data_IF_863128794775
#
_entry.id   IF_863128794775
#
_cell.length_a   1.000
_cell.length_b   1.000
_cell.length_c   1.000
_cell.angle_alpha   90.00
_cell.angle_beta   90.00
_cell.angle_gamma   90.00
#
_symmetry.space_group_name_H-M   'P 1'
#
loop_
_entity.id
_entity.type
_entity.pdbx_description
1 polymer ?
#
# COMPACT_ATOMS: atom_id res chain seq x y z
N UNK A 1 -14.19 -25.54 -18.87
CA UNK A 1 -13.44 -25.97 -20.29
C UNK A 1 -14.70 -26.37 -21.56
N UNK A 2 -15.47 -27.46 -20.77
CA UNK A 2 -16.26 -28.48 -21.98
C UNK A 2 -17.22 -27.62 -22.41
N UNK A 3 -17.93 -26.05 -22.11
CA UNK A 3 -18.62 -25.09 -22.35
C UNK A 3 -18.17 -24.38 -23.92
N UNK A 4 -16.95 -24.10 -23.30
CA UNK A 4 -15.87 -23.87 -24.79
C UNK A 4 -15.58 -24.32 -25.91
N UNK A 5 -14.99 -25.97 -25.61
CA UNK A 5 -15.32 -26.55 -26.88
C UNK A 5 -16.48 -27.05 -27.55
N UNK A 6 -17.65 -26.71 -27.08
CA UNK A 6 -18.85 -27.18 -27.34
C UNK A 6 -18.82 -25.93 -28.52
N UNK A 7 -18.84 -24.52 -27.81
CA UNK A 7 -18.93 -23.43 -28.67
C UNK A 7 -18.74 -23.45 -29.90
N UNK A 8 -17.21 -23.90 -29.77
CA UNK A 8 -16.11 -23.83 -30.91
C UNK A 8 -16.34 -24.95 -31.89
N UNK A 9 -16.99 -26.20 -31.01
CA UNK A 9 -17.42 -26.92 -32.35
C UNK A 9 -18.81 -26.64 -33.27
N UNK A 10 -19.66 -25.97 -32.47
CA UNK A 10 -20.76 -25.15 -32.70
C UNK A 10 -20.85 -24.55 -33.89
N UNK A 11 -19.33 -23.36 -33.63
CA UNK A 11 -19.04 -22.58 -34.94
C UNK A 11 -18.62 -23.02 -36.03
N UNK A 12 -17.97 -24.30 -35.93
CA UNK A 12 -16.95 -24.72 -37.26
C UNK A 12 -18.29 -25.48 -38.33
N UNK A 13 -19.11 -25.88 -37.72
CA UNK A 13 -20.50 -27.00 -38.66
C UNK A 13 -21.78 -25.49 -39.49
N UNK A 14 -21.49 -24.05 -38.34
CA UNK A 14 -22.28 -22.75 -39.31
C UNK A 14 -20.98 -22.18 -40.07
N UNK A 15 -19.61 -22.66 -40.33
CA UNK A 15 -18.92 -21.92 -41.09
C UNK A 15 -19.22 -22.11 -42.97
N UNK A 16 -19.67 -23.39 -42.76
CA UNK A 16 -19.40 -24.15 -44.28
C UNK A 16 -20.71 -23.63 -44.92
N UNK A 17 -21.84 -22.96 -44.88
CA UNK A 17 -23.01 -22.43 -45.43
C UNK A 17 -23.01 -20.79 -46.04
N UNK A 18 -22.03 -19.77 -45.83
CA UNK A 18 -22.21 -18.67 -46.58
C UNK A 18 -20.69 -18.02 -46.50
N UNK A 19 -21.03 -17.53 -48.31
CA UNK A 19 -19.68 -16.91 -48.47
C UNK A 19 -18.86 -15.91 -47.92
N UNK A 20 -17.98 -15.22 -48.64
CA UNK A 20 -16.52 -14.52 -48.10
C UNK A 20 -17.41 -12.98 -47.70
N UNK A 21 -18.30 -12.39 -47.81
CA UNK A 21 -18.62 -11.04 -47.23
C UNK A 21 -18.91 -11.38 -45.90
N UNK A 22 -19.74 -12.20 -45.50
CA UNK A 22 -19.90 -12.52 -43.77
C UNK A 22 -18.51 -12.97 -42.70
N UNK A 23 -17.36 -13.24 -43.68
CA UNK A 23 -16.42 -13.13 -43.04
C UNK A 23 -15.72 -11.99 -42.36
N UNK A 24 -15.58 -11.39 -43.05
CA UNK A 24 -14.95 -9.86 -42.54
C UNK A 24 -15.52 -9.62 -41.41
N UNK A 25 -17.14 -9.04 -41.59
CA UNK A 25 -17.53 -8.49 -40.24
C UNK A 25 -17.94 -9.39 -38.96
N UNK A 26 -17.57 -10.60 -39.12
CA UNK A 26 -17.85 -11.77 -38.06
C UNK A 26 -16.40 -11.79 -37.56
N UNK A 27 -15.39 -11.39 -38.20
CA UNK A 27 -13.82 -11.33 -37.43
C UNK A 27 -13.91 -9.81 -36.82
N UNK A 28 -14.36 -9.21 -37.08
CA UNK A 28 -14.79 -7.92 -36.32
C UNK A 28 -15.29 -7.57 -35.40
N UNK A 29 -16.88 -8.50 -35.23
CA UNK A 29 -17.66 -9.16 -34.20
C UNK A 29 -16.73 -9.35 -33.35
N UNK A 30 -15.98 -10.98 -33.67
CA UNK A 30 -15.44 -12.32 -32.57
C UNK A 30 -14.14 -10.92 -32.18
N UNK A 31 -13.70 -10.34 -32.71
CA UNK A 31 -12.30 -9.61 -31.68
C UNK A 31 -13.26 -8.60 -31.36
N UNK A 32 -14.69 -7.97 -30.85
CA UNK A 32 -15.04 -6.99 -30.23
C UNK A 32 -15.65 -7.96 -29.03
N UNK A 33 -16.25 -9.14 -29.16
CA UNK A 33 -16.63 -9.86 -27.86
C UNK A 33 -15.45 -10.36 -27.75
N UNK A 34 -14.67 -11.17 -28.19
CA UNK A 34 -13.05 -11.62 -27.61
C UNK A 34 -12.70 -10.07 -26.37
N UNK A 35 -12.68 -9.11 -26.52
CA UNK A 35 -12.18 -7.73 -26.04
C UNK A 35 -12.90 -7.44 -24.96
N UNK A 36 -14.35 -7.48 -25.03
CA UNK A 36 -15.58 -7.63 -24.06
C UNK A 36 -15.24 -8.61 -22.90
N UNK A 37 -15.08 -10.07 -23.37
CA UNK A 37 -15.22 -10.84 -22.74
C UNK A 37 -13.46 -10.98 -21.99
N UNK A 38 -12.92 -10.45 -22.51
CA UNK A 38 -11.18 -10.13 -21.65
C UNK A 38 -11.11 -9.04 -20.93
N UNK A 39 -12.03 -7.81 -21.25
CA UNK A 39 -11.94 -6.97 -20.56
C UNK A 39 -13.05 -7.15 -19.32
N UNK A 40 -14.17 -7.95 -19.35
CA UNK A 40 -14.83 -8.54 -18.38
C UNK A 40 -14.40 -9.03 -17.92
N UNK A 41 -13.42 -10.08 -18.34
CA UNK A 41 -12.47 -11.18 -17.28
C UNK A 41 -11.62 -10.53 -16.20
N UNK A 42 -11.02 -9.36 -16.64
CA UNK A 42 -9.70 -8.38 -16.34
C UNK A 42 -10.60 -7.41 -14.96
N UNK A 43 -11.73 -6.99 -15.69
CA UNK A 43 -12.70 -6.34 -14.74
C UNK A 43 -12.25 -7.14 -13.38
N UNK A 44 -13.13 -8.39 -13.39
CA UNK A 44 -13.65 -9.69 -12.30
C UNK A 44 -12.51 -10.00 -11.78
N UNK A 45 -11.09 -10.38 -12.42
CA UNK A 45 -10.09 -10.50 -11.25
C UNK A 45 -9.65 -9.33 -10.51
N UNK A 46 -10.00 -7.99 -11.39
CA UNK A 46 -9.81 -6.81 -10.15
C UNK A 46 -10.47 -6.67 -9.49
N UNK A 47 -11.78 -6.89 -9.66
CA UNK A 47 -12.75 -6.97 -8.44
C UNK A 47 -12.52 -7.99 -7.24
N UNK A 48 -12.05 -9.03 -7.54
CA UNK A 48 -12.13 -10.20 -6.54
C UNK A 48 -11.07 -9.79 -4.96
N UNK A 49 -9.95 -8.43 -5.34
CA UNK A 49 -9.69 -7.82 -3.78
C UNK A 49 -10.17 -7.11 -3.27
N UNK A 50 -11.49 -6.54 -3.72
CA UNK A 50 -12.47 -5.90 -2.82
C UNK A 50 -13.31 -6.53 -2.50
N UNK A 51 -13.58 -6.78 -0.99
CA UNK A 51 -14.75 -6.92 -0.32
C UNK A 51 -16.06 -6.24 -0.28
N UNK A 52 -17.38 -6.60 -1.14
CA UNK A 52 -18.32 -5.44 -1.27
C UNK A 52 -18.65 -5.77 0.27
N UNK A 53 -18.93 -4.23 0.78
CA UNK A 53 -19.49 -4.13 2.61
C UNK A 53 -20.89 -4.80 2.26
N UNK A 54 -21.10 -5.37 3.39
CA UNK A 54 -22.35 -6.31 4.13
C UNK A 54 -23.46 -5.00 3.92
N UNK A 55 -24.61 -5.32 3.32
CA UNK A 55 -25.94 -4.40 3.90
C UNK A 55 -26.92 -4.78 4.48
N UNK A 56 -26.85 -6.44 5.36
CA UNK A 56 -28.20 -6.81 5.60
C UNK A 56 -28.17 -6.33 6.85
N UNK A 57 -27.45 -5.35 7.47
CA UNK A 57 -27.75 -4.67 8.83
C UNK A 57 -28.92 -3.42 7.95
N UNK A 58 -28.83 -3.07 7.11
CA UNK A 58 -29.77 -1.99 6.50
C UNK A 58 -30.85 -2.29 5.47
N UNK A 59 -30.99 -3.92 5.19
CA UNK A 59 -32.59 -3.84 4.56
C UNK A 59 -33.64 -4.15 4.59
N UNK A 60 -33.85 -3.66 6.18
CA UNK A 60 -34.92 -3.60 6.91
C UNK A 60 -35.17 -1.95 7.36
N UNK A 61 -34.28 -1.05 7.29
CA UNK A 61 -34.29 0.11 7.65
C UNK A 61 -34.93 0.77 6.38
N UNK A 62 -35.96 1.39 6.89
CA UNK A 62 -37.04 2.16 5.96
C UNK A 62 -36.35 3.61 4.79
N UNK A 63 -35.60 4.26 5.70
CA UNK A 63 -34.30 5.20 5.33
C UNK A 63 -33.57 4.52 4.38
N UNK A 64 -32.74 3.45 4.31
CA UNK A 64 -32.15 2.79 3.37
C UNK A 64 -32.88 2.17 2.08
N UNK A 65 -34.09 2.12 2.30
CA UNK A 65 -34.69 1.15 1.34
C UNK A 65 -35.32 2.59 0.50
N UNK A 66 -35.72 3.32 0.86
CA UNK A 66 -35.95 4.87 0.02
C UNK A 66 -35.18 5.84 -0.47
N UNK A 67 -33.89 5.36 -0.69
CA UNK A 67 -32.66 5.82 -0.80
C UNK A 67 -31.91 5.63 -2.11
N UNK A 68 -31.96 6.50 -2.65
CA UNK A 68 -31.20 6.23 -4.30
C UNK A 68 -29.84 5.44 -3.33
N UNK A 69 -29.14 4.76 -4.70
CA UNK A 69 -27.61 3.90 -4.78
C UNK A 69 -26.92 4.75 -3.98
N UNK A 70 -26.67 6.23 -4.72
CA UNK A 70 -25.55 6.65 -3.93
C UNK A 70 -25.92 7.22 -2.17
N UNK A 71 -26.92 7.26 -1.91
CA UNK A 71 -27.11 7.50 -0.69
C UNK A 71 -27.26 5.92 0.65
N UNK A 72 -27.81 4.78 -0.12
CA UNK A 72 -27.18 3.41 0.52
C UNK A 72 -25.53 3.32 0.85
N UNK A 73 -25.13 3.62 -0.64
CA UNK A 73 -23.34 3.74 -0.32
C UNK A 73 -23.08 4.38 0.76
N UNK A 74 -23.61 5.39 0.57
CA UNK A 74 -22.83 6.20 1.98
C UNK A 74 -23.12 6.24 3.02
N UNK A 75 -24.50 5.77 3.33
CA UNK A 75 -24.63 5.31 4.60
C UNK A 75 -23.64 3.58 5.14
N UNK A 76 -23.47 3.03 3.97
CA UNK A 76 -22.73 1.74 4.41
C UNK A 76 -21.27 2.40 4.51
N UNK A 77 -21.18 3.60 4.18
CA UNK A 77 -19.03 3.48 3.78
C UNK A 77 -19.30 4.66 5.20
N UNK A 78 -20.37 5.50 5.91
CA UNK A 78 -20.01 5.97 7.04
C UNK A 78 -19.82 4.83 8.06
N UNK A 79 -21.06 3.98 8.16
CA UNK A 79 -20.90 2.64 9.30
C UNK A 79 -19.90 1.90 9.01
N UNK A 80 -19.42 1.45 7.34
CA UNK A 80 -17.79 0.81 7.86
C UNK A 80 -16.90 1.82 8.45
N UNK A 81 -16.87 2.99 8.10
CA UNK A 81 -15.69 3.94 8.54
C UNK A 81 -16.06 4.03 10.17
N UNK A 82 -16.80 3.72 10.39
CA UNK A 82 -17.53 3.75 11.82
C UNK A 82 -17.12 2.46 13.01
N UNK A 83 -17.24 1.40 12.13
CA UNK A 83 -16.99 -0.21 12.51
C UNK A 83 -15.59 -0.44 12.61
N UNK A 84 -15.00 0.46 11.25
CA UNK A 84 -12.83 -0.30 10.81
C UNK A 84 -12.25 0.58 11.18
N UNK A 85 -12.16 2.10 11.18
CA UNK A 85 -11.05 3.03 11.20
C UNK A 85 -10.71 3.47 12.76
N UNK A 86 -9.28 3.27 13.22
CA UNK A 86 -9.04 3.00 14.87
C UNK A 86 -9.53 4.33 14.71
N UNK A 87 -9.25 5.27 14.38
CA UNK A 87 -9.93 6.90 15.10
C UNK A 87 -10.91 6.70 14.84
N UNK A 88 -12.15 6.09 15.09
CA UNK A 88 -13.55 6.48 15.13
C UNK A 88 -13.81 5.56 16.68
N UNK A 89 -12.62 4.61 17.21
CA UNK A 89 -12.79 4.00 18.17
C UNK A 89 -13.69 4.73 19.55
N UNK A 90 -13.21 5.54 19.71
CA UNK A 90 -14.14 6.58 20.91
C UNK A 90 -15.90 6.87 19.86
N UNK A 91 -16.48 6.99 20.89
CA UNK A 91 -18.24 7.21 20.70
C UNK A 91 -17.93 8.60 20.71
N UNK A 92 -17.40 9.76 20.62
CA UNK A 92 -17.35 11.18 20.30
C UNK A 92 -17.21 10.82 19.36
N UNK A 93 -16.20 10.71 18.73
CA UNK A 93 -15.67 10.52 17.33
C UNK A 93 -16.86 10.14 16.35
N UNK A 94 -17.06 8.89 16.77
CA UNK A 94 -18.37 8.19 16.36
C UNK A 94 -19.40 9.24 15.99
N UNK A 95 -19.82 9.68 16.69
CA UNK A 95 -21.13 10.45 17.31
C UNK A 95 -21.48 11.62 16.33
N UNK A 96 -19.89 12.51 15.94
CA UNK A 96 -19.52 13.70 15.16
C UNK A 96 -19.48 13.38 13.80
N UNK A 97 -18.84 11.75 12.80
CA UNK A 97 -18.71 11.62 12.31
C UNK A 97 -20.51 10.96 11.50
N UNK A 98 -21.65 10.46 12.54
CA UNK A 98 -22.53 9.97 12.50
C UNK A 98 -23.81 11.24 12.46
N UNK A 99 -23.56 12.08 13.14
CA UNK A 99 -24.15 13.82 13.06
C UNK A 99 -23.92 14.48 11.76
N UNK A 100 -23.12 14.31 10.31
CA UNK A 100 -22.53 14.71 9.39
C UNK A 100 -23.42 13.69 8.33
N UNK A 101 -23.68 12.87 9.10
CA UNK A 101 -24.14 11.70 7.69
C UNK A 101 -25.46 12.28 6.75
N UNK A 102 -26.60 13.07 7.65
CA UNK A 102 -27.75 13.53 6.79
C UNK A 102 -27.24 14.57 5.91
N UNK A 103 -26.03 15.56 6.30
CA UNK A 103 -25.83 16.72 4.86
C UNK A 103 -25.07 15.80 3.98
N UNK A 104 -24.46 14.75 4.04
CA UNK A 104 -23.38 13.96 3.24
C UNK A 104 -24.33 13.37 2.43
N UNK A 105 -26.16 12.58 2.62
CA UNK A 105 -26.99 12.25 2.24
C UNK A 105 -27.24 12.71 1.52
N UNK A 106 -27.65 14.24 1.44
CA UNK A 106 -28.22 15.45 0.50
C UNK A 106 -27.44 15.62 -0.58
N UNK A 107 -26.41 15.90 -0.35
CA UNK A 107 -25.19 15.77 -1.73
C UNK A 107 -25.71 14.79 -2.09
N UNK A 108 -25.20 13.66 -1.99
CA UNK A 108 -25.54 12.48 -2.54
C UNK A 108 -26.59 12.92 -4.04
N UNK A 109 -27.72 13.01 -3.37
CA UNK A 109 -29.25 13.66 -4.29
C UNK A 109 -28.44 14.41 -5.57
N UNK A 110 -27.41 15.19 -5.50
CA UNK A 110 -26.49 15.72 -6.46
C UNK A 110 -25.58 14.84 -7.80
N UNK A 111 -25.30 13.80 -7.05
CA UNK A 111 -24.51 13.08 -7.90
C UNK A 111 -25.11 12.57 -9.07
N UNK A 112 -24.50 12.92 -9.99
CA UNK A 112 -24.80 11.83 -11.36
C UNK A 112 -24.40 10.85 -12.13
N UNK A 113 -22.92 10.39 -11.44
CA UNK A 113 -21.69 9.59 -11.88
C UNK A 113 -21.07 8.75 -10.66
N UNK A 114 -20.51 8.18 -10.67
CA UNK A 114 -19.42 7.39 -9.54
C UNK A 114 -18.70 8.08 -9.34
N UNK A 115 -18.03 8.85 -9.96
CA UNK A 115 -16.26 9.61 -10.23
C UNK A 115 -17.06 10.80 -9.25
N UNK A 116 -18.02 11.80 -9.25
CA UNK A 116 -18.68 12.94 -8.45
C UNK A 116 -18.90 12.01 -7.53
N UNK A 117 -19.05 11.10 -6.99
CA UNK A 117 -19.76 10.36 -5.37
C UNK A 117 -18.10 10.10 -4.99
N UNK A 118 -17.46 9.57 -5.98
CA UNK A 118 -16.17 9.17 -4.43
C UNK A 118 -15.80 9.82 -4.68
N UNK A 119 -15.64 11.28 -5.24
CA UNK A 119 -14.74 12.66 -4.79
C UNK A 119 -15.60 13.31 -3.86
N UNK A 120 -16.94 13.13 -3.71
CA UNK A 120 -17.77 13.46 -2.21
C UNK A 120 -17.43 12.54 -1.49
N UNK A 121 -17.06 11.26 -1.08
CA UNK A 121 -17.05 10.55 -0.30
C UNK A 121 -15.30 11.20 0.61
N UNK A 122 -14.45 10.73 -0.70
CA UNK A 122 -13.15 11.44 -0.58
C UNK A 122 -13.07 12.93 0.46
N UNK A 123 -13.97 13.41 0.10
CA UNK A 123 -14.18 14.89 0.99
C UNK A 123 -14.37 14.36 2.56
N UNK A 124 -15.06 13.87 3.05
CA UNK A 124 -15.38 13.48 4.33
C UNK A 124 -14.19 13.04 4.94
N UNK A 125 -12.91 11.75 4.19
CA UNK A 125 -11.86 11.41 5.21
C UNK A 125 -10.87 12.56 5.14
N UNK A 126 -11.03 13.86 4.80
CA UNK A 126 -10.14 15.04 5.17
C UNK A 126 -9.78 14.79 6.68
N UNK A 127 -10.57 14.71 7.24
CA UNK A 127 -10.46 14.79 8.91
C UNK A 127 -9.59 13.94 9.67
N UNK A 128 -9.16 12.11 8.63
CA UNK A 128 -9.07 11.47 9.51
C UNK A 128 -7.21 11.76 9.36
N UNK A 129 -6.88 12.57 8.43
CA UNK A 129 -5.10 12.87 8.39
C UNK A 129 -4.24 11.73 7.69
N UNK A 130 -5.25 10.35 7.18
CA UNK A 130 -5.11 9.11 6.94
C UNK A 130 -5.04 9.28 5.00
N UNK A 131 -3.47 9.12 4.60
CA UNK A 131 -3.27 8.76 3.24
C UNK A 131 -3.28 7.20 2.58
N UNK A 132 -3.65 6.42 3.70
CA UNK A 132 -3.89 4.96 3.19
C UNK A 132 -5.43 4.67 3.21
N UNK A 133 -6.47 5.35 3.77
CA UNK A 133 -7.85 5.49 3.56
C UNK A 133 -8.09 6.30 2.33
N UNK A 134 -8.93 5.67 1.38
CA UNK A 134 -8.96 6.10 0.28
C UNK A 134 -10.34 5.53 -0.28
N UNK A 135 -10.88 6.35 -1.21
CA UNK A 135 -11.83 5.66 -2.18
C UNK A 135 -12.01 6.47 -3.52
N UNK A 136 -12.21 5.48 -4.69
CA UNK A 136 -12.51 6.00 -6.03
C UNK A 136 -12.79 5.69 -7.05
N UNK A 137 -13.67 5.59 -7.99
CA UNK A 137 -14.35 5.22 -8.62
C UNK A 137 -13.56 4.19 -9.73
N UNK A 138 -14.22 3.30 -9.95
CA UNK A 138 -13.77 1.74 -10.65
C UNK A 138 -12.81 2.05 -11.95
N UNK A 139 -13.68 3.08 -12.69
CA UNK A 139 -13.31 3.51 -13.76
C UNK A 139 -11.90 4.66 -13.94
N UNK A 140 -11.92 5.58 -13.15
CA UNK A 140 -10.65 5.99 -12.69
C UNK A 140 -9.34 5.27 -12.25
N UNK A 141 -9.65 4.29 -11.90
CA UNK A 141 -8.68 3.27 -11.14
C UNK A 141 -7.97 2.74 -11.83
N UNK A 142 -8.99 2.28 -13.49
CA UNK A 142 -8.69 1.71 -14.47
C UNK A 142 -7.45 3.06 -15.45
N UNK A 143 -7.92 3.48 -15.43
CA UNK A 143 -7.41 4.56 -16.11
C UNK A 143 -5.96 4.99 -15.37
N UNK A 144 -5.94 5.19 -14.02
CA UNK A 144 -4.70 5.34 -13.27
C UNK A 144 -3.32 4.00 -13.54
N UNK A 145 -3.96 2.67 -13.80
CA UNK A 145 -3.10 1.55 -14.27
C UNK A 145 -2.87 1.81 -15.66
N UNK A 146 -3.57 1.76 -16.41
CA UNK A 146 -3.10 2.25 -17.80
C UNK A 146 -2.07 3.03 -17.97
N UNK A 147 -2.26 4.28 -17.48
CA UNK A 147 -1.15 5.53 -17.58
C UNK A 147 -0.21 5.37 -17.02
N UNK A 148 -0.34 3.97 -15.54
CA UNK A 148 1.04 4.04 -15.21
C UNK A 148 1.64 2.97 -15.70
N UNK A 149 1.34 2.26 -16.85
CA UNK A 149 1.59 0.74 -17.59
C UNK A 149 2.63 1.79 -18.44
N UNK A 150 2.30 2.68 -19.22
CA UNK A 150 2.76 3.54 -20.24
C UNK A 150 4.06 4.27 -19.73
N UNK A 151 4.11 4.41 -18.92
CA UNK A 151 4.71 5.86 -18.35
C UNK A 151 6.21 4.64 -17.52
N UNK A 152 5.99 3.48 -17.17
CA UNK A 152 6.53 2.04 -17.07
C UNK A 152 8.03 1.98 -18.76
N UNK A 153 6.87 2.05 -19.68
CA UNK A 153 7.93 1.73 -20.62
C UNK A 153 8.77 3.13 -21.37
N UNK A 154 8.45 4.22 -20.72
CA UNK A 154 9.17 5.18 -21.23
C UNK A 154 10.95 5.75 -20.60
N UNK A 155 10.96 5.04 -19.54
CA UNK A 155 12.53 4.80 -18.41
C UNK A 155 13.27 4.11 -18.91
N UNK A 156 14.08 4.63 -20.63
CA UNK A 156 15.10 4.08 -20.71
C UNK A 156 16.84 4.38 -19.80
N UNK A 157 17.02 3.02 -19.73
CA UNK A 157 18.05 3.33 -18.47
C UNK A 157 18.97 4.18 -18.81
N UNK A 158 19.15 5.73 -18.40
CA UNK A 158 19.94 6.36 -18.58
C UNK A 158 21.59 5.39 -18.29
N UNK A 159 22.22 6.00 -18.84
CA UNK A 159 23.92 5.64 -18.53
C UNK A 159 24.42 5.66 -17.16
N UNK A 160 24.88 4.43 -16.29
CA UNK A 160 25.48 3.35 -15.16
C UNK A 160 25.81 4.05 -14.50
N UNK A 161 26.36 5.39 -14.68
CA UNK A 161 26.82 6.64 -13.83
C UNK A 161 26.22 7.67 -12.57
N UNK A 162 25.53 7.53 -12.75
CA UNK A 162 24.50 8.59 -11.70
C UNK A 162 24.01 7.83 -11.07
N UNK A 163 24.56 8.01 -9.90
CA UNK A 163 23.88 7.28 -8.10
C UNK A 163 22.81 8.78 -7.99
N UNK A 164 21.76 7.74 -7.30
CA UNK A 164 20.37 8.63 -6.73
C UNK A 164 19.21 8.84 -8.03
N UNK A 165 19.91 8.26 -9.31
CA UNK A 165 19.14 8.55 -10.22
C UNK A 165 17.98 7.25 -10.26
N UNK A 166 16.61 7.44 -10.13
CA UNK A 166 15.47 6.51 -10.59
C UNK A 166 15.75 5.35 -11.58
N UNK A 167 16.48 3.99 -10.98
CA UNK A 167 16.69 2.83 -12.64
C UNK A 167 15.26 2.31 -12.53
N UNK A 168 14.22 2.52 -12.27
CA UNK A 168 12.98 1.32 -12.50
C UNK A 168 13.05 0.18 -11.80
N UNK A 169 14.14 -0.04 -11.23
CA UNK A 169 14.42 -1.14 -10.49
C UNK A 169 13.09 -1.59 -9.01
N UNK A 170 12.92 -2.42 -8.58
CA UNK A 170 12.35 -2.79 -7.16
C UNK A 170 13.34 -2.31 -6.15
N UNK A 171 14.32 -2.50 -6.49
CA UNK A 171 15.83 -2.48 -5.45
C UNK A 171 16.83 -3.01 -6.31
N UNK A 172 18.05 -2.39 -6.12
CA UNK A 172 19.06 -2.89 -6.42
C UNK A 172 20.61 -1.89 -5.90
N UNK A 173 21.94 -2.99 -5.78
CA UNK A 173 22.97 -2.31 -4.89
C UNK A 173 24.02 -1.74 -6.08
N UNK A 174 24.60 -1.07 -6.13
CA UNK A 174 26.13 -0.98 -6.15
C UNK A 174 27.52 -0.68 -5.55
N UNK A 175 28.57 -1.12 -5.02
CA UNK A 175 29.46 -1.10 -4.52
C UNK A 175 30.34 -0.09 -5.40
N UNK A 176 30.93 0.97 -4.57
CA UNK A 176 31.89 2.05 -4.66
C UNK A 176 33.53 1.47 -4.35
N UNK A 177 34.30 0.63 -4.82
CA UNK A 177 35.07 0.55 -3.85
C UNK A 177 35.96 1.87 -3.50
N UNK A 178 36.23 3.10 -4.41
CA UNK A 178 37.20 4.03 -3.76
C UNK A 178 36.67 4.81 -2.78
N UNK A 179 35.37 4.62 -2.35
CA UNK A 179 34.57 5.33 -1.11
C UNK A 179 34.17 4.22 0.08
N UNK A 180 34.58 2.98 -0.33
CA UNK A 180 34.26 1.86 0.58
C UNK A 180 33.00 1.84 0.65
N UNK A 181 32.21 1.99 -0.14
CA UNK A 181 30.89 2.09 0.00
C UNK A 181 29.95 0.88 -0.84
N UNK A 182 28.99 0.79 0.36
CA UNK A 182 27.65 0.33 -0.93
C UNK A 182 26.43 1.42 -0.88
N UNK A 183 26.02 1.69 -2.26
CA UNK A 183 24.72 2.11 -2.28
C UNK A 183 23.56 1.36 -2.76
N UNK A 184 22.45 1.40 -1.49
CA UNK A 184 21.57 0.62 -2.09
C UNK A 184 20.07 1.17 -2.20
N UNK A 185 19.69 1.19 -3.49
CA UNK A 185 18.26 1.85 -4.30
C UNK A 185 17.20 0.97 -3.17
N UNK A 186 16.32 1.35 -2.85
CA UNK A 186 15.37 0.81 -2.52
C UNK A 186 14.00 1.26 -2.85
N UNK A 187 13.43 1.22 -4.05
CA UNK A 187 12.19 1.67 -4.65
C UNK A 187 10.74 1.16 -3.74
N UNK A 188 11.10 -0.04 -3.90
CA UNK A 188 9.57 -0.79 -3.16
C UNK A 188 9.62 -2.01 -2.53
N UNK A 189 9.00 -1.75 -1.35
CA UNK A 189 8.50 -2.80 -0.29
C UNK A 189 8.40 -4.39 -1.20
N UNK A 190 8.28 -4.29 -2.09
CA UNK A 190 8.13 -5.81 -2.94
C UNK A 190 9.13 -6.95 -3.34
N UNK A 191 8.77 -7.64 -3.68
CA UNK A 191 9.75 -9.18 -3.99
C UNK A 191 8.86 -10.41 -4.61
N UNK A 192 9.26 -11.40 -5.39
CA UNK A 192 8.78 -12.14 -5.53
C UNK A 192 7.96 -12.93 -4.31
N UNK A 193 8.15 -12.66 -3.65
CA UNK A 193 7.28 -14.10 -2.37
C UNK A 193 6.10 -12.91 -1.94
N UNK A 194 6.55 -12.15 -1.50
CA UNK A 194 5.10 -11.04 -1.23
C UNK A 194 4.51 -10.44 -2.19
N UNK A 195 4.45 -10.74 -3.52
CA UNK A 195 3.75 -10.40 -4.60
C UNK A 195 3.50 -11.47 -5.13
N UNK A 196 4.13 -13.05 -4.87
CA UNK A 196 3.51 -14.36 -4.89
C UNK A 196 4.01 -14.40 -6.78
N UNK A 197 5.24 -13.38 -6.73
CA UNK A 197 5.49 -13.78 -8.63
C UNK A 197 6.82 -13.97 -8.54
N UNK A 198 7.29 -15.16 -8.93
CA UNK A 198 8.67 -15.60 -9.36
C UNK A 198 9.14 -15.01 -10.70
N UNK A 199 8.83 -14.25 -11.48
CA UNK A 199 9.27 -13.21 -12.22
C UNK A 199 9.68 -12.17 -11.79
N UNK A 200 9.63 -11.70 -10.43
CA UNK A 200 10.13 -10.74 -9.59
C UNK A 200 11.33 -11.15 -8.79
N UNK A 201 12.27 -10.24 -8.80
CA UNK A 201 13.79 -10.40 -7.59
C UNK A 201 13.15 -10.87 -6.42
N UNK A 202 13.95 -11.52 -5.82
CA UNK A 202 14.11 -11.91 -4.77
C UNK A 202 14.72 -10.95 -3.54
N UNK A 203 14.50 -10.28 -2.65
CA UNK A 203 15.15 -9.31 -1.64
C UNK A 203 16.05 -9.96 -1.07
N UNK A 204 15.78 -11.21 -0.09
CA UNK A 204 16.35 -11.92 1.08
C UNK A 204 17.65 -12.27 0.29
N UNK A 205 17.43 -12.44 -0.76
CA UNK A 205 19.01 -13.54 -1.88
C UNK A 205 19.88 -12.36 -2.25
N UNK A 206 18.66 -10.76 -2.46
CA UNK A 206 20.18 -9.78 -2.98
C UNK A 206 20.26 -9.14 -1.68
N UNK A 207 19.77 -9.41 -0.27
CA UNK A 207 20.61 -8.98 1.00
C UNK A 207 21.92 -9.86 1.13
N UNK A 208 21.49 -10.71 1.60
CA UNK A 208 22.64 -12.05 1.25
C UNK A 208 23.67 -11.93 0.37
N UNK A 209 23.65 -11.85 -0.99
CA UNK A 209 24.77 -11.41 -1.51
C UNK A 209 25.56 -9.95 -1.23
N UNK A 210 24.55 -9.12 -1.59
CA UNK A 210 25.03 -7.65 -1.27
C UNK A 210 25.90 -7.66 0.24
N UNK A 211 25.52 -8.05 1.38
CA UNK A 211 26.05 -8.32 2.35
C UNK A 211 27.65 -8.87 2.47
N UNK A 212 27.53 -9.91 1.87
CA UNK A 212 28.54 -10.79 1.38
C UNK A 212 29.91 -10.15 0.70
N UNK A 213 29.29 -9.55 -0.06
CA UNK A 213 30.33 -8.40 -0.89
C UNK A 213 30.80 -7.48 -0.37
N UNK A 214 30.24 -6.82 0.60
CA UNK A 214 30.14 -5.97 1.15
C UNK A 214 31.32 -6.21 2.45
N UNK A 215 31.26 -7.46 3.01
CA UNK A 215 32.35 -7.40 3.69
C UNK A 215 33.62 -7.95 3.15
N UNK A 216 33.22 -8.65 1.73
CA UNK A 216 34.69 -9.13 1.02
C UNK A 216 35.05 -8.39 0.36
N UNK A 217 34.63 -7.13 0.19
CA UNK A 217 35.28 -5.75 -0.45
C UNK A 217 35.21 -4.78 0.49
N UNK A 218 35.67 -5.19 2.07
CA UNK A 218 35.83 -3.83 3.16
C UNK A 218 35.42 -3.16 3.00
N UNK A 219 33.53 -2.74 2.72
CA UNK A 219 33.06 -1.32 2.84
C UNK A 219 32.68 -1.24 4.04
N UNK A 220 33.22 0.16 4.26
CA UNK A 220 32.77 0.88 5.87
C UNK A 220 31.47 1.94 5.96
N UNK A 221 30.80 1.79 4.95
CA UNK A 221 29.27 2.90 4.57
C UNK A 221 28.40 2.08 3.87
N UNK A 222 27.29 2.43 4.17
CA UNK A 222 25.78 1.74 3.82
C UNK A 222 25.25 3.31 3.39
N UNK A 223 24.84 3.02 2.30
CA UNK A 223 23.79 4.42 1.87
C UNK A 223 22.53 3.74 1.31
N UNK A 224 21.15 3.76 2.15
CA UNK A 224 19.95 3.41 1.87
C UNK A 224 18.92 3.93 0.96
N UNK A 225 19.10 4.02 0.17
CA UNK A 225 18.37 5.20 -0.84
C UNK A 225 16.58 4.99 -0.95
N UNK A 226 15.81 5.61 -0.05
CA UNK A 226 14.09 4.82 0.22
C UNK A 226 13.71 6.32 -0.33
N UNK A 227 14.27 7.35 -1.19
CA UNK A 227 13.67 8.63 -1.49
C UNK A 227 12.61 8.25 -2.94
N UNK A 228 12.13 7.49 -3.34
CA UNK A 228 11.07 6.85 -4.38
C UNK A 228 10.00 5.71 -3.75
N UNK A 229 10.53 5.19 -2.48
CA UNK A 229 10.11 4.17 -2.01
C UNK A 229 8.66 4.49 -1.02
N UNK A 230 7.54 4.57 -1.58
CA UNK A 230 6.07 4.95 -1.64
C UNK A 230 5.34 3.66 -0.93
N UNK A 231 6.25 2.37 -0.15
CA UNK A 231 6.13 1.03 0.37
C UNK A 231 5.55 -0.09 -0.05
N UNK A 232 5.28 -0.63 1.12
CA UNK A 232 4.50 -1.59 0.53
C UNK A 232 4.75 -2.88 1.78
N UNK A 233 4.77 -4.22 1.75
CA UNK A 233 5.36 -5.18 2.77
C UNK A 233 6.04 -4.57 3.78
N UNK A 234 6.26 -4.75 5.08
CA UNK A 234 6.97 -4.12 6.26
C UNK A 234 8.48 -5.46 6.55
N UNK A 235 7.88 -6.81 5.72
CA UNK A 235 8.51 -7.76 5.67
C UNK A 235 10.39 -7.50 4.98
N UNK A 236 10.31 -6.56 4.12
CA UNK A 236 11.74 -6.28 3.58
C UNK A 236 12.35 -5.52 4.14
N UNK A 237 11.77 -4.52 5.03
CA UNK A 237 12.47 -3.54 6.33
C UNK A 237 12.96 -4.13 7.45
N UNK A 238 12.04 -5.25 7.67
CA UNK A 238 12.32 -5.95 8.67
C UNK A 238 13.77 -6.61 8.47
N UNK A 239 13.90 -7.34 7.32
CA UNK A 239 14.80 -8.40 7.20
C UNK A 239 15.93 -7.24 6.56
N UNK A 240 16.11 -5.68 6.18
CA UNK A 240 17.06 -5.06 6.57
C UNK A 240 17.85 -4.80 7.70
N UNK A 241 16.79 -4.64 8.64
CA UNK A 241 17.07 -3.74 10.18
C UNK A 241 17.99 -4.93 10.59
N UNK A 242 17.28 -6.05 10.59
CA UNK A 242 17.67 -7.56 11.64
C UNK A 242 19.20 -7.84 11.26
N UNK A 243 20.02 -6.92 10.27
CA UNK A 243 21.10 -6.89 9.33
C UNK A 243 21.77 -5.71 9.71
N UNK A 244 21.45 -4.34 10.47
CA UNK A 244 22.13 -3.28 10.56
C UNK A 244 21.92 -2.99 12.05
N UNK A 245 21.04 -4.03 13.04
CA UNK A 245 20.68 -4.09 14.50
C UNK A 245 20.57 -5.56 15.11
N UNK A 246 21.02 -6.06 15.69
CA UNK A 246 20.75 -7.28 16.64
C UNK A 246 19.19 -7.00 16.75
N UNK A 247 18.49 -8.43 16.33
CA UNK A 247 16.97 -8.42 16.88
C UNK A 247 16.50 -8.15 18.42
N UNK A 248 16.90 -8.60 19.33
CA UNK A 248 16.94 -8.58 20.28
C UNK A 248 16.94 -7.05 20.98
N UNK A 249 17.97 -6.17 20.35
CA UNK A 249 18.13 -4.82 20.44
C UNK A 249 17.39 -4.03 20.12
N UNK A 250 16.39 -4.34 18.74
CA UNK A 250 15.45 -3.54 18.02
C UNK A 250 13.90 -2.99 18.51
N UNK A 251 14.28 -1.79 18.91
CA UNK A 251 12.91 -1.21 19.60
C UNK A 251 11.97 -1.49 18.19
N UNK A 252 10.62 -1.76 18.45
CA UNK A 252 9.78 -2.01 17.43
C UNK A 252 8.00 -0.92 17.73
N UNK A 253 7.46 -0.74 16.71
CA UNK A 253 5.98 -0.09 17.16
C UNK A 253 5.48 -0.85 17.90
N UNK A 254 4.43 -0.28 18.73
CA UNK A 254 3.15 -0.75 19.37
C UNK A 254 2.25 -0.50 17.96
N UNK A 255 1.65 -1.74 17.82
CA UNK A 255 0.56 -1.58 17.11
C UNK A 255 -0.91 -2.09 17.88
N UNK A 256 -2.07 -1.03 17.41
CA UNK A 256 -3.00 -1.18 17.92
C UNK A 256 -4.33 -1.43 16.84
N UNK A 257 -4.83 -2.41 16.79
CA UNK A 257 -6.25 -2.89 15.99
C UNK A 257 -7.46 -2.79 16.32
N UNK A 258 -7.85 -2.54 15.52
CA UNK A 258 -9.75 -2.49 15.56
C UNK A 258 -10.47 -3.72 14.41
N UNK A 259 -10.93 -4.44 15.69
CA UNK A 259 -12.03 -5.56 15.04
C UNK A 259 -12.98 -5.06 14.14
N UNK A 260 -13.34 -5.90 13.13
CA UNK A 260 -14.23 -4.94 12.43
C UNK A 260 -14.97 -6.26 11.92
N UNK A 261 -16.49 -5.89 11.08
CA UNK A 261 -17.10 -6.52 10.41
C UNK A 261 -16.05 -7.44 8.72
N UNK A 262 -15.69 -5.70 8.11
CA UNK A 262 -14.83 -6.07 6.98
C UNK A 262 -13.59 -7.17 7.12
N UNK A 263 -12.88 -6.53 8.37
CA UNK A 263 -11.79 -7.97 8.88
C UNK A 263 -12.07 -9.21 9.18
N UNK A 264 -13.22 -9.26 9.58
CA UNK A 264 -13.77 -10.51 9.67
C UNK A 264 -14.70 -11.26 8.55
N UNK A 265 -14.41 -10.55 7.10
CA UNK A 265 -15.11 -10.24 5.86
C UNK A 265 -13.74 -11.36 5.34
N UNK A 266 -12.64 -10.91 5.98
CA UNK A 266 -11.43 -11.46 4.89
C UNK A 266 -10.83 -12.09 5.78
N UNK A 267 -11.03 -12.57 7.13
CA UNK A 267 -10.65 -13.69 7.64
C UNK A 267 -11.84 -13.82 9.06
N UNK A 268 -12.48 -15.09 8.90
CA UNK A 268 -13.40 -15.27 9.48
C UNK A 268 -13.30 -15.25 11.37
N UNK A 269 -12.06 -16.13 11.81
CA UNK A 269 -11.36 -15.86 12.92
C UNK A 269 -11.56 -14.43 13.52
N UNK A 270 -11.03 -13.58 12.53
CA UNK A 270 -10.90 -11.64 13.42
C UNK A 270 -12.49 -11.93 14.00
N UNK A 271 -13.69 -12.27 13.29
CA UNK A 271 -14.71 -12.57 14.20
C UNK A 271 -15.22 -12.49 15.26
N UNK A 272 -14.83 -14.37 15.44
CA UNK A 272 -14.94 -14.17 17.04
C UNK A 272 -14.00 -14.04 17.79
N UNK A 273 -12.59 -13.07 17.14
CA UNK A 273 -11.54 -12.38 18.18
C UNK A 273 -12.36 -11.09 18.62
N UNK A 274 -13.44 -10.21 18.40
CA UNK A 274 -14.06 -9.35 18.04
C UNK A 274 -15.44 -9.76 19.18
N UNK A 275 -15.95 -10.50 18.72
CA UNK A 275 -16.94 -10.58 19.72
C UNK A 275 -16.51 -11.00 21.25
N UNK A 276 -15.07 -12.34 21.70
CA UNK A 276 -14.45 -12.27 22.62
C UNK A 276 -13.72 -11.14 23.59
N UNK A 277 -13.38 -9.94 22.40
CA UNK A 277 -13.10 -9.01 22.87
C UNK A 277 -14.42 -7.67 23.57
N UNK A 278 -15.22 -7.55 22.64
CA UNK A 278 -16.40 -6.94 22.92
C UNK A 278 -17.05 -7.61 24.40
N UNK A 279 -17.26 -9.21 24.46
CA UNK A 279 -17.74 -9.61 25.48
C UNK A 279 -17.01 -9.60 27.07
N UNK A 280 -15.76 -9.14 27.01
CA UNK A 280 -15.20 -8.37 27.94
C UNK A 280 -15.39 -7.18 28.67
N UNK A 281 -16.14 -6.57 27.12
CA UNK A 281 -16.43 -4.93 28.03
C UNK A 281 -15.30 -3.76 27.08
N UNK A 282 -14.86 -4.35 26.19
CA UNK A 282 -13.45 -3.52 24.83
C UNK A 282 -14.20 -3.12 23.99
N UNK A 283 -15.72 -2.68 24.39
CA UNK A 283 -15.81 -2.19 22.91
C UNK A 283 -15.26 -0.95 22.15
N UNK A 284 -15.27 -0.32 22.77
CA UNK A 284 -14.37 1.50 22.55
C UNK A 284 -12.86 1.40 22.94
N UNK A 285 -12.24 0.18 22.92
CA UNK A 285 -11.03 0.03 23.11
C UNK A 285 -10.58 -0.69 21.76
N UNK A 286 -9.34 -0.30 21.53
CA UNK A 286 -8.38 -0.91 20.55
C UNK A 286 -7.16 -1.90 20.84
N UNK A 287 -7.45 -3.41 20.40
CA UNK A 287 -6.98 -4.24 20.72
C UNK A 287 -4.85 -3.82 20.61
N UNK A 288 -4.48 -4.41 21.53
CA UNK A 288 -2.72 -4.41 21.75
C UNK A 288 -2.28 -5.28 21.12
N UNK A 289 -1.99 -5.57 19.64
CA UNK A 289 -1.30 -6.76 19.53
C UNK A 289 -0.17 -7.13 19.62
N UNK A 290 0.36 -8.41 20.48
CA UNK A 290 1.17 -8.97 21.17
C UNK A 290 2.80 -8.72 20.84
N UNK A 291 3.48 -8.20 21.55
CA UNK A 291 5.24 -8.00 20.90
C UNK A 291 5.68 -9.21 20.14
N UNK A 292 6.72 -9.35 19.48
CA UNK A 292 6.90 -10.71 18.49
C UNK A 292 5.75 -10.91 17.63
N UNK A 293 4.62 -11.04 17.09
CA UNK A 293 3.38 -11.03 16.46
C UNK A 293 3.97 -10.32 15.45
N UNK A 294 4.31 -8.85 15.52
CA UNK A 294 4.34 -8.18 14.05
C UNK A 294 5.58 -8.15 13.25
N UNK A 295 6.80 -8.82 14.00
CA UNK A 295 7.67 -9.37 13.45
C UNK A 295 8.19 -10.73 12.48
N UNK A 296 8.29 -10.82 11.95
CA UNK A 296 8.95 -12.05 11.92
C UNK A 296 9.71 -12.89 12.46
N UNK A 297 9.90 -14.32 12.90
CA UNK A 297 10.98 -14.76 13.56
C UNK A 297 11.78 -14.79 12.34
N UNK A 298 13.06 -13.95 11.81
CA UNK A 298 14.27 -13.98 11.19
C UNK A 298 15.25 -15.37 12.13
N UNK A 299 16.28 -15.97 11.60
CA UNK A 299 17.52 -16.31 12.05
C UNK A 299 18.35 -15.05 11.91
N UNK A 300 19.14 -14.56 13.17
CA UNK A 300 19.73 -13.33 13.56
C UNK A 300 21.17 -13.61 11.91
N UNK A 301 21.21 -12.40 11.11
CA UNK A 301 22.05 -12.85 10.53
C UNK A 301 23.62 -12.11 10.85
N UNK A 302 24.67 -12.25 10.46
CA UNK A 302 25.83 -11.46 10.71
C UNK A 302 25.32 -9.72 10.48
N UNK A 303 26.01 -8.90 11.78
CA UNK A 303 25.39 -7.69 11.98
C UNK A 303 26.47 -6.92 11.02
N UNK A 304 26.05 -5.81 10.03
CA UNK A 304 26.97 -4.61 9.60
C UNK A 304 27.58 -3.39 10.61
N UNK A 305 28.49 -3.48 11.19
CA UNK A 305 29.11 -2.55 11.97
C UNK A 305 29.14 -0.87 11.29
N UNK A 306 29.34 -0.81 10.14
CA UNK A 306 29.50 0.21 9.65
C UNK A 306 28.70 1.84 9.77
N UNK A 307 29.00 2.52 9.23
CA UNK A 307 28.33 3.60 9.28
C UNK A 307 27.38 3.37 8.62
N UNK A 308 25.83 4.00 8.41
CA UNK A 308 24.83 3.93 7.56
C UNK A 308 23.83 4.97 7.44
N UNK A 309 23.64 5.02 6.09
CA UNK A 309 22.79 6.84 5.47
C UNK A 309 21.50 6.10 5.07
N UNK A 310 20.54 6.61 5.48
CA UNK A 310 19.22 6.59 5.24
C UNK A 310 19.05 7.91 4.24
N UNK A 311 18.47 7.94 3.10
CA UNK A 311 17.91 9.03 2.33
C UNK A 311 16.50 8.89 2.04
N UNK A 312 15.77 9.64 2.84
CA UNK A 312 14.26 10.22 2.30
C UNK A 312 13.87 11.32 1.64
N UNK A 313 13.28 11.10 0.85
CA UNK A 313 12.18 11.88 0.41
C UNK A 313 11.08 12.14 0.29
N UNK A 314 10.24 12.82 -0.58
CA UNK A 314 8.96 13.25 -0.66
C UNK A 314 8.02 12.27 -0.87
N UNK A 315 8.54 11.16 -1.63
CA UNK A 315 7.62 10.01 -1.97
C UNK A 315 7.91 8.18 -0.94
N UNK A 316 9.00 8.66 0.02
CA UNK A 316 9.28 7.84 1.27
C UNK A 316 7.89 7.87 1.87
N UNK A 317 7.15 6.58 2.06
CA UNK A 317 5.61 6.36 2.39
C UNK A 317 5.57 5.03 2.94
N UNK A 318 4.84 4.86 3.91
CA UNK A 318 4.14 4.04 4.49
C UNK A 318 5.23 2.98 5.10
N UNK A 319 5.67 1.69 4.70
CA UNK A 319 6.97 0.41 4.81
C UNK A 319 7.90 1.28 4.96
N UNK A 320 8.27 1.62 3.96
CA UNK A 320 9.65 2.70 3.61
C UNK A 320 9.72 3.60 4.60
N UNK A 321 8.29 4.55 5.18
CA UNK A 321 8.33 5.34 6.73
C UNK A 321 8.64 4.46 7.45
N UNK A 322 7.93 3.44 8.06
CA UNK A 322 8.35 2.56 9.16
C UNK A 322 10.30 2.45 9.29
N UNK A 323 10.36 2.15 8.43
CA UNK A 323 12.31 1.55 8.07
C UNK A 323 12.69 3.23 8.19
N UNK A 324 12.69 4.25 8.00
CA UNK A 324 13.00 5.59 8.45
C UNK A 324 13.07 6.05 10.03
N UNK A 325 11.61 5.91 10.27
CA UNK A 325 11.16 5.61 11.61
C UNK A 325 11.94 4.86 12.66
N UNK A 326 12.30 3.34 12.60
CA UNK A 326 13.04 2.59 13.41
C UNK A 326 14.53 2.87 13.18
N UNK A 327 15.04 3.41 11.64
CA UNK A 327 16.08 3.52 11.96
C UNK A 327 16.54 4.94 13.12
N UNK A 328 15.63 5.48 12.92
CA UNK A 328 16.12 6.69 13.41
C UNK A 328 15.55 6.26 15.39
N UNK A 329 14.71 5.51 15.56
CA UNK A 329 14.65 5.33 17.30
C UNK A 329 15.14 4.45 17.32
N UNK A 330 16.19 3.79 16.52
CA UNK A 330 16.95 2.41 17.06
C UNK A 330 18.11 3.10 17.00
N UNK A 331 18.43 4.11 16.60
CA UNK A 331 19.84 5.11 16.29
C UNK A 331 20.67 3.88 15.34
N UNK A 332 20.45 3.38 14.20
CA UNK A 332 21.30 2.56 13.46
C UNK A 332 21.98 3.51 12.71
N UNK A 333 21.82 4.37 12.35
CA UNK A 333 22.29 5.65 11.26
C UNK A 333 21.70 7.24 11.38
N UNK A 334 21.90 7.76 10.38
CA UNK A 334 21.48 9.33 10.28
C UNK A 334 20.63 9.12 8.82
N UNK A 335 19.86 10.23 8.75
CA UNK A 335 18.77 10.09 7.84
C UNK A 335 18.80 11.73 6.96
N UNK A 336 19.04 11.60 5.77
CA UNK A 336 19.41 12.33 5.10
C UNK A 336 18.43 13.08 4.09
N UNK A 337 18.06 14.26 3.62
CA UNK A 337 16.73 14.22 2.47
C UNK A 337 15.79 15.42 2.42
N UNK A 338 14.90 15.22 2.83
CA UNK A 338 13.82 15.82 2.78
C UNK A 338 13.09 15.58 4.13
N UNK A 339 12.02 16.57 4.51
CA UNK A 339 11.31 16.38 5.58
C UNK A 339 10.18 15.65 4.67
N UNK A 340 9.96 14.33 5.50
CA UNK A 340 8.99 13.21 5.71
C UNK A 340 7.31 14.23 4.99
N UNK A 341 6.62 13.07 4.13
CA UNK A 341 5.54 13.74 3.92
C UNK A 341 4.10 12.26 4.54
N UNK A 342 5.05 11.91 5.99
CA UNK A 342 3.93 11.05 6.33
C UNK A 342 4.18 11.14 8.07
N UNK A 343 3.32 11.16 9.06
CA UNK A 343 3.54 10.71 10.15
C UNK A 343 4.22 9.85 10.91
N UNK A 344 5.20 9.71 11.52
CA UNK A 344 5.89 8.34 11.97
C UNK A 344 4.72 7.42 12.86
N UNK A 345 3.85 7.86 13.82
CA UNK A 345 2.95 7.27 14.13
C UNK A 345 1.53 7.68 13.18
N UNK A 346 1.63 6.24 12.74
CA UNK A 346 0.11 6.52 11.59
C UNK A 346 -0.87 5.49 11.62
N UNK A 347 -1.48 5.80 10.88
CA UNK A 347 -2.58 4.39 10.49
C UNK A 347 -2.62 3.19 9.55
N UNK A 348 -2.71 2.16 9.48
CA UNK A 348 -2.46 1.70 8.60
C UNK A 348 -2.70 0.20 8.63
N UNK A 349 -2.35 -0.99 7.62
CA UNK A 349 -2.71 -2.06 7.62
C UNK A 349 -4.25 -1.77 6.79
N UNK A 350 -4.23 -1.61 5.34
CA UNK A 350 -5.66 -1.38 4.69
C UNK A 350 -5.66 -2.91 4.31
N UNK A 351 -7.68 -2.63 4.70
CA UNK A 351 -8.47 -3.80 3.94
C UNK A 351 -9.28 -2.94 2.38
N UNK A 352 -9.16 -3.59 1.60
CA UNK A 352 -9.77 -3.37 0.22
C UNK A 352 -11.25 -3.18 0.51
N UNK A 353 -12.07 -3.00 -0.02
CA UNK A 353 -13.28 -2.67 -0.14
C UNK A 353 -14.03 -2.42 -0.66
N UNK A 354 -15.56 -2.74 -1.37
CA UNK A 354 -16.39 -1.81 -2.61
C UNK A 354 -17.34 -1.80 -2.45
N UNK A 355 -18.17 -1.01 -2.53
CA UNK A 355 -19.78 -0.21 -2.43
C UNK A 355 -20.53 -1.14 -3.54
N UNK A 356 -22.12 -1.60 -2.46
CA UNK A 356 -22.11 -2.71 -3.35
C UNK A 356 -23.32 -1.95 -4.74
N UNK A 357 -24.23 -0.71 -4.49
CA UNK A 357 -24.43 -0.15 -5.17
C UNK A 357 -23.95 0.85 -5.97
N UNK A 358 -22.73 1.06 -6.07
CA UNK A 358 -22.15 1.93 -7.29
C UNK A 358 -20.78 1.20 -7.36
N UNK A 359 -20.14 1.60 -8.74
CA UNK A 359 -18.40 1.27 -8.78
C UNK A 359 -17.76 2.15 -8.06
N UNK A 360 -17.87 2.10 -7.00
CA UNK A 360 -16.98 2.62 -6.01
C UNK A 360 -16.63 1.60 -5.29
N UNK A 361 -14.67 1.85 -5.40
CA UNK A 361 -13.92 1.14 -4.22
C UNK A 361 -13.19 1.59 -3.60
N UNK A 362 -12.76 1.71 -2.64
CA UNK A 362 -11.71 2.30 -1.75
C UNK A 362 -10.97 1.08 -0.83
N UNK A 363 -10.05 1.85 -0.06
CA UNK A 363 -9.08 0.90 1.03
C UNK A 363 -9.63 1.55 2.38
N UNK A 364 -9.43 0.93 3.45
CA UNK A 364 -9.46 1.62 5.28
C UNK A 364 -8.80 1.03 5.99
N UNK A 365 -8.04 1.60 6.61
CA UNK A 365 -7.12 1.02 7.78
C UNK A 365 -7.95 0.19 8.63
N UNK A 366 -6.75 -0.44 9.58
CA UNK A 366 -7.50 -1.13 10.57
C UNK A 366 -6.79 -1.04 11.80
N UNK A 367 -5.76 -0.88 11.57
CA UNK A 367 -4.33 -0.45 12.46
C UNK A 367 -4.12 0.99 12.72
N UNK A 368 -3.42 1.21 13.83
CA UNK A 368 -2.93 2.50 14.14
C UNK A 368 -1.30 1.66 14.87
N UNK A 369 -0.16 2.34 14.34
CA UNK A 369 1.23 2.35 14.57
C UNK A 369 1.87 3.37 15.57
N UNK A 370 2.13 3.56 17.02
CA UNK A 370 3.26 4.09 17.89
C UNK A 370 4.08 3.80 17.53
N UNK A 371 5.00 4.73 16.84
CA UNK A 371 6.69 4.37 17.01
C UNK A 371 6.85 4.27 18.48
N UNK A 372 8.17 4.01 18.45
CA UNK A 372 8.94 3.43 19.45
C UNK A 372 9.14 4.55 20.54
N UNK A 373 9.64 6.07 20.09
CA UNK A 373 10.05 6.83 21.18
C UNK A 373 8.28 7.78 21.23
N UNK A 374 8.46 7.37 22.63
CA UNK A 374 7.03 7.81 23.07
C UNK A 374 7.06 9.62 23.63
N UNK A 375 8.93 9.73 23.38
CA UNK A 375 8.39 11.41 23.71
C UNK A 375 7.75 12.36 21.86
N UNK A 376 8.23 11.64 21.10
CA UNK A 376 8.02 12.08 19.80
C UNK A 376 6.61 11.51 18.78
N UNK A 377 5.65 10.56 19.59
CA UNK A 377 4.56 10.06 19.13
C UNK A 377 3.53 11.26 18.57
N UNK A 378 3.49 12.18 18.96
CA UNK A 378 2.89 13.34 18.22
C UNK A 378 2.71 13.84 16.53
N UNK A 379 4.26 14.16 16.54
CA UNK A 379 5.06 14.46 15.49
C UNK A 379 4.40 13.88 13.95
N UNK A 380 4.19 14.80 13.07
CA UNK A 380 3.49 15.25 12.12
C UNK A 380 4.69 14.58 10.59
N UNK A 381 5.53 14.70 11.03
CA UNK A 381 6.39 14.35 9.98
C UNK A 381 8.24 13.97 10.73
N UNK A 382 8.57 13.19 9.96
CA UNK A 382 9.91 12.97 10.47
C UNK A 382 10.89 13.52 9.69
N UNK A 383 12.06 14.40 10.23
CA UNK A 383 12.84 15.98 9.71
C UNK A 383 13.90 14.89 9.79
N UNK A 384 14.90 15.22 9.02
CA UNK A 384 16.07 14.51 8.48
C UNK A 384 17.14 15.34 9.43
N UNK A 385 18.51 14.41 9.55
CA UNK A 385 19.15 14.94 10.66
C UNK A 385 19.83 15.82 9.74
N UNK A 386 20.28 15.87 8.22
CA UNK A 386 20.99 17.01 7.01
C UNK A 386 20.01 17.13 6.01
N UNK A 387 19.33 18.24 5.98
CA UNK A 387 18.60 18.03 5.12
C UNK A 387 19.22 18.32 4.01
N UNK A 388 18.90 17.76 2.69
CA UNK A 388 19.46 17.93 1.47
C UNK A 388 18.56 18.16 0.04
N UNK A 389 18.87 19.26 -0.45
CA UNK A 389 17.81 19.11 -1.94
C UNK A 389 17.94 17.83 -2.74
N UNK A 390 16.95 17.00 -2.41
CA UNK A 390 17.15 16.18 -4.03
C UNK A 390 16.69 15.92 -5.56
N UNK A 391 16.18 17.53 -5.57
CA UNK A 391 16.33 17.95 -7.12
C UNK A 391 17.11 17.59 -7.82
N UNK A 392 18.70 18.12 -7.03
CA UNK A 392 19.39 18.08 -8.07
C UNK A 392 20.30 17.02 -7.55
N UNK A 393 20.50 16.25 -8.32
CA UNK A 393 21.29 14.64 -8.10
C UNK A 393 22.57 14.55 -7.73
N UNK A 394 23.58 15.60 -8.01
CA UNK A 394 24.39 15.57 -7.95
C UNK A 394 25.26 16.24 -7.25
N UNK A 395 24.48 17.17 -6.66
CA UNK A 395 24.73 18.05 -5.57
C UNK A 395 24.10 17.37 -4.16
N UNK A 396 23.29 16.89 -4.68
CA UNK A 396 23.03 15.80 -3.26
C UNK A 396 23.71 14.59 -3.13
N UNK A 397 24.39 13.90 -4.20
CA UNK A 397 25.43 12.74 -3.81
C UNK A 397 26.56 13.34 -3.33
N UNK A 398 27.16 14.46 -3.95
CA UNK A 398 28.55 15.19 -3.25
C UNK A 398 28.26 15.56 -1.53
N UNK A 399 27.12 16.26 -1.38
CA UNK A 399 26.59 16.12 0.06
C UNK A 399 26.70 14.58 0.76
N UNK A 400 25.56 13.53 0.21
CA UNK A 400 26.17 12.00 0.75
C UNK A 400 27.69 11.86 1.26
N UNK A 401 28.38 12.07 0.13
CA UNK A 401 29.84 11.44 -0.26
C UNK A 401 30.77 12.91 1.46
N UNK A 402 30.13 14.05 1.12
CA UNK A 402 31.08 14.44 2.06
C UNK A 402 30.66 14.22 3.98
N UNK A 403 29.20 13.38 4.14
CA UNK A 403 29.26 12.48 4.99
C UNK A 403 29.89 11.55 5.68
N UNK A 404 30.85 10.71 4.66
CA UNK A 404 30.86 9.32 4.37
C UNK A 404 32.21 9.64 5.34
N UNK A 405 33.06 11.04 5.50
CA UNK A 405 34.82 11.01 5.79
C UNK A 405 34.17 11.52 6.81
N UNK A 406 33.12 11.97 7.68
CA UNK A 406 33.05 12.39 9.17
C UNK A 406 32.38 11.73 10.06
#
# INVERSE_FOLDING_TARGET
MVFLSLFFVYMQITFYLCGDIIIVNMKKILSVIGAIICSAMVTAQNLNQFKALDDSLFRNNESYVKSNKYQRDAMLFVDMLADTHPYYIKKERRDELFAKQGKLLDDCLKCNDDSTFAELLGATLGELRDKHTDVIALGQLEAKKNKGNEKGQDLKAGNSSEVMTFKGDLFHYTIIPDHLLCYLQFNKCMDARTMRNESLPRWDKMLDEMFAKMKEGGVKTLVVDAQYNNGGSSLLCDELLVRLRPKTELKDYSTYMRFSRLMAAYNPRTGVAKKAWEDKGHIDELYLVPAGKTRPNFVQPEVFNGKVIFVQGKKTFSSAGILMTLARDNNIGIIVGENSTYSPSHYGEVLPFRLPNTNVVGSVCCKYFVRPDSQHVDDKTLAPDVVIDLSDKAKAWEKVLGLIGK
#
